data_IF_243602194614
#
_entry.id   IF_243602194614
#
_cell.length_a   1.000
_cell.length_b   1.000
_cell.length_c   1.000
_cell.angle_alpha   90.00
_cell.angle_beta   90.00
_cell.angle_gamma   90.00
#
_symmetry.space_group_name_H-M   'P 1'
#
loop_
_entity.id
_entity.type
_entity.pdbx_description
1 polymer ?
#
# COMPACT_ATOMS: atom_id res chain seq x y z
N UNK A 1 -36.68 1.52 89.23
CA UNK A 1 -37.79 1.17 88.35
C UNK A 1 -37.04 1.53 86.89
N UNK A 2 -37.69 0.97 86.32
CA UNK A 2 -37.22 0.87 84.63
C UNK A 2 -35.99 0.14 84.21
N UNK A 3 -35.44 -1.13 83.63
CA UNK A 3 -35.99 -1.59 83.09
C UNK A 3 -35.70 -2.06 81.20
N UNK A 4 -34.08 -2.26 81.02
CA UNK A 4 -34.39 -3.23 79.50
C UNK A 4 -34.24 -2.79 78.50
N UNK A 5 -33.21 -2.99 77.20
CA UNK A 5 -33.34 -4.53 76.59
C UNK A 5 -31.78 -3.92 75.83
N UNK A 6 -31.04 -5.20 76.07
CA UNK A 6 -30.85 -6.25 74.90
C UNK A 6 -30.33 -6.45 73.57
N UNK A 7 -29.55 -6.45 72.56
CA UNK A 7 -28.88 -6.95 71.97
C UNK A 7 -30.02 -7.20 70.27
N UNK A 8 -28.86 -7.24 68.96
CA UNK A 8 -28.54 -7.73 68.22
C UNK A 8 -27.00 -6.72 67.38
N UNK A 9 -26.34 -7.52 67.21
CA UNK A 9 -25.72 -8.72 66.11
C UNK A 9 -26.37 -8.73 64.16
N UNK A 10 -25.30 -8.64 63.89
CA UNK A 10 -24.91 -9.27 62.25
C UNK A 10 -24.17 -8.67 61.73
N UNK A 11 -22.94 -8.89 61.20
CA UNK A 11 -21.92 -8.61 60.85
C UNK A 11 -22.74 -9.05 59.16
N UNK A 12 -22.97 -9.18 58.21
CA UNK A 12 -22.51 -9.49 56.73
C UNK A 12 -21.10 -8.97 55.68
N UNK A 13 -20.56 -9.65 55.42
CA UNK A 13 -19.04 -9.30 54.90
C UNK A 13 -19.83 -9.47 53.31
N UNK A 14 -19.57 -8.56 52.17
CA UNK A 14 -19.12 -9.34 50.70
C UNK A 14 -18.30 -8.16 49.93
N UNK A 15 -17.13 -8.99 50.44
CA UNK A 15 -16.42 -8.88 49.17
C UNK A 15 -16.01 -10.10 48.92
N UNK A 16 -16.88 -9.22 47.27
CA UNK A 16 -16.47 -9.65 45.99
C UNK A 16 -17.29 -9.17 45.06
N UNK A 17 -16.34 -8.20 43.59
CA UNK A 17 -16.96 -7.90 43.08
C UNK A 17 -15.34 -7.37 41.70
N UNK A 18 -14.93 -8.03 41.47
CA UNK A 18 -13.47 -7.81 40.52
C UNK A 18 -13.53 -7.16 39.59
N UNK A 19 -13.52 -5.56 39.38
CA UNK A 19 -12.91 -4.92 38.76
C UNK A 19 -11.43 -5.48 37.51
N UNK A 20 -12.26 -6.50 37.18
CA UNK A 20 -11.20 -6.95 36.19
C UNK A 20 -12.14 -7.40 35.02
N UNK A 21 -13.07 -6.46 33.92
CA UNK A 21 -13.31 -7.01 32.28
C UNK A 21 -13.71 -5.86 31.63
N UNK A 22 -12.64 -5.02 31.75
CA UNK A 22 -12.64 -3.94 30.02
C UNK A 22 -11.28 -3.66 30.30
N UNK A 23 -10.26 -3.95 30.37
CA UNK A 23 -9.30 -4.03 29.71
C UNK A 23 -9.56 -5.19 28.46
N UNK A 24 -10.60 -4.56 27.23
CA UNK A 24 -9.89 -5.10 26.05
C UNK A 24 -8.69 -5.29 25.76
N UNK A 25 -8.27 -6.13 25.99
CA UNK A 25 -6.73 -6.62 25.29
C UNK A 25 -7.38 -6.21 24.11
N UNK A 26 -6.75 -4.86 23.88
CA UNK A 26 -5.83 -4.08 22.79
C UNK A 26 -4.89 -5.19 22.37
N UNK A 27 -5.70 -6.29 21.90
CA UNK A 27 -4.90 -7.21 21.56
C UNK A 27 -4.08 -6.10 20.34
N UNK A 28 -2.60 -6.45 20.66
CA UNK A 28 -1.82 -5.41 19.85
C UNK A 28 -1.95 -5.83 18.28
N UNK A 29 -2.57 -4.79 17.71
CA UNK A 29 -2.91 -4.88 15.86
C UNK A 29 -1.17 -4.67 15.89
N UNK A 30 -0.39 -5.90 15.43
CA UNK A 30 0.79 -5.17 15.05
C UNK A 30 0.47 -5.24 13.85
N UNK A 31 0.64 -3.64 13.20
CA UNK A 31 1.22 -3.32 12.18
C UNK A 31 2.25 -3.50 11.45
N UNK A 32 2.28 -4.64 10.47
CA UNK A 32 3.35 -5.22 9.71
C UNK A 32 3.34 -3.77 8.40
N UNK A 33 5.10 -3.54 7.74
CA UNK A 33 5.10 -2.79 6.27
C UNK A 33 5.38 -3.67 5.55
N UNK A 34 4.64 -3.13 3.74
CA UNK A 34 5.79 -3.35 3.17
C UNK A 34 6.16 -2.29 1.97
N UNK A 35 7.23 -2.01 1.22
CA UNK A 35 7.15 -0.94 0.30
C UNK A 35 6.85 -1.45 -1.05
N UNK A 36 6.20 -0.15 -1.50
CA UNK A 36 5.98 -0.77 -3.05
C UNK A 36 6.61 0.29 -3.86
N UNK A 37 6.69 -0.03 -5.57
CA UNK A 37 7.00 0.95 -6.39
C UNK A 37 6.30 0.48 -7.51
N UNK A 38 5.56 1.45 -8.14
CA UNK A 38 5.00 1.50 -9.61
C UNK A 38 5.93 1.90 -10.78
N UNK A 39 6.08 1.32 -12.20
CA UNK A 39 7.20 1.48 -12.65
C UNK A 39 6.60 1.59 -14.31
N UNK A 40 6.45 2.16 -15.25
CA UNK A 40 6.51 1.88 -16.17
C UNK A 40 7.65 1.52 -17.49
N UNK A 41 7.99 0.58 -18.40
CA UNK A 41 8.41 0.03 -19.15
C UNK A 41 8.30 0.09 -20.72
N UNK A 42 9.21 0.30 -21.75
CA UNK A 42 9.35 0.07 -22.98
C UNK A 42 9.16 -0.44 -23.66
N UNK A 43 9.39 -1.90 -22.97
CA UNK A 43 9.35 -3.21 -23.31
C UNK A 43 9.08 -4.69 -22.01
N UNK A 44 9.47 -5.63 -22.20
CA UNK A 44 9.57 -6.28 -21.37
C UNK A 44 10.02 -6.14 -20.11
N UNK A 45 10.18 -6.67 -18.70
CA UNK A 45 10.92 -5.93 -17.69
C UNK A 45 11.58 -6.60 -17.41
N UNK A 46 12.30 -7.98 -18.12
CA UNK A 46 13.10 -8.74 -18.02
C UNK A 46 14.65 -8.84 -18.58
N UNK A 47 14.23 -7.64 -19.95
CA UNK A 47 15.51 -6.85 -20.61
C UNK A 47 16.50 -6.43 -19.76
N UNK A 48 17.94 -6.72 -19.85
CA UNK A 48 18.77 -5.71 -19.60
C UNK A 48 18.91 -4.31 -19.92
N UNK A 49 18.49 -4.32 -21.25
CA UNK A 49 18.25 -2.84 -21.80
C UNK A 49 17.30 -1.96 -21.78
N UNK A 50 16.06 -2.61 -21.24
CA UNK A 50 14.81 -2.07 -20.98
C UNK A 50 14.74 -0.62 -20.39
N UNK A 51 14.11 0.52 -20.85
CA UNK A 51 13.99 1.59 -20.23
C UNK A 51 12.96 1.56 -19.58
N UNK A 52 12.99 2.52 -18.20
CA UNK A 52 11.97 1.90 -16.82
C UNK A 52 12.20 3.43 -16.13
N UNK A 53 10.60 3.27 -16.01
CA UNK A 53 10.54 5.28 -15.44
C UNK A 53 9.96 5.05 -14.01
N UNK A 54 9.98 5.19 -12.88
CA UNK A 54 9.74 5.12 -11.20
C UNK A 54 8.26 6.56 -11.61
N UNK A 55 6.93 5.72 -11.59
CA UNK A 55 5.98 6.53 -11.28
C UNK A 55 4.99 6.93 -9.84
N UNK A 56 5.31 6.10 -9.18
CA UNK A 56 4.76 6.54 -7.86
C UNK A 56 5.66 5.34 -6.97
N UNK A 57 5.79 5.96 -5.71
CA UNK A 57 6.02 4.93 -4.11
C UNK A 57 4.77 4.30 -3.33
N UNK A 58 4.48 3.45 -2.95
CA UNK A 58 3.83 2.97 -2.13
C UNK A 58 3.86 2.03 -0.85
N UNK A 59 3.30 2.95 0.31
CA UNK A 59 3.49 2.32 1.62
C UNK A 59 2.18 1.50 1.79
N UNK A 60 2.52 0.24 2.13
CA UNK A 60 1.17 -0.30 2.47
C UNK A 60 1.58 -1.49 4.06
N UNK A 61 0.60 -0.91 4.86
CA UNK A 61 0.50 -1.80 6.39
C UNK A 61 -0.64 -2.44 6.22
N UNK A 62 -0.22 -3.88 7.02
CA UNK A 62 -1.51 -4.54 6.98
C UNK A 62 -1.51 -5.12 8.65
N UNK A 63 -2.14 -5.10 9.25
CA UNK A 63 -2.69 -5.38 10.79
C UNK A 63 -2.91 -6.84 10.94
N UNK A 64 -2.87 -7.58 12.23
CA UNK A 64 -2.85 -9.01 12.21
C UNK A 64 -2.41 -9.23 13.54
N UNK A 65 -2.66 -10.69 14.32
CA UNK A 65 -2.42 -10.51 15.59
C UNK A 65 -0.59 -10.88 15.58
N UNK A 66 -0.20 -10.96 16.93
CA UNK A 66 1.05 -10.96 16.99
C UNK A 66 2.05 -12.09 16.90
N UNK A 67 1.30 -13.18 16.55
CA UNK A 67 1.97 -14.38 16.07
C UNK A 67 1.52 -14.44 14.22
N UNK A 68 1.34 -13.83 14.04
CA UNK A 68 0.55 -13.88 12.30
C UNK A 68 1.17 -12.63 11.92
N UNK A 69 2.57 -12.63 12.27
CA UNK A 69 3.50 -11.32 11.38
C UNK A 69 3.15 -11.30 9.89
N UNK A 70 3.72 -12.93 9.12
CA UNK A 70 3.09 -12.89 7.78
C UNK A 70 1.94 -12.59 7.00
N UNK A 71 0.86 -12.76 7.98
CA UNK A 71 0.11 -12.53 7.62
C UNK A 71 -0.20 -11.04 7.27
N UNK A 72 0.22 -10.00 8.04
CA UNK A 72 0.00 -8.83 8.39
C UNK A 72 0.61 -8.28 7.19
N UNK A 73 2.03 -8.45 6.75
CA UNK A 73 2.92 -8.56 5.49
C UNK A 73 1.95 -8.78 4.18
N UNK A 74 1.30 -9.43 4.17
CA UNK A 74 0.62 -10.16 2.96
C UNK A 74 -0.47 -9.36 2.58
N UNK A 75 -1.39 -9.35 3.86
CA UNK A 75 -2.34 -7.76 3.64
C UNK A 75 -1.73 -6.58 3.31
N UNK A 76 -0.62 -6.19 3.70
CA UNK A 76 -0.22 -5.01 3.30
C UNK A 76 0.40 -4.73 1.99
N UNK A 77 1.12 -5.95 1.39
CA UNK A 77 1.34 -6.19 -0.56
C UNK A 77 0.26 -6.44 -0.90
N UNK A 78 -0.70 -7.41 -0.27
CA UNK A 78 -2.19 -7.02 -1.05
C UNK A 78 -2.77 -5.73 -1.53
N UNK A 79 -2.81 -4.94 -0.38
CA UNK A 79 -3.26 -3.49 -0.63
C UNK A 79 -2.01 -2.67 -1.37
N UNK A 80 -1.08 -2.59 -1.46
CA UNK A 80 -0.48 -2.05 -2.37
C UNK A 80 -0.46 -2.62 -3.58
N UNK A 81 -0.88 -3.45 -4.30
CA UNK A 81 -0.88 -4.07 -5.23
C UNK A 81 -2.20 -3.63 -5.79
N UNK A 82 -3.66 -3.71 -4.96
CA UNK A 82 -4.87 -3.02 -5.13
C UNK A 82 -5.10 -1.58 -5.46
N UNK A 83 -3.84 -0.70 -4.66
CA UNK A 83 -3.62 0.56 -4.96
C UNK A 83 -3.42 0.79 -5.88
N UNK A 84 -2.24 0.28 -7.09
CA UNK A 84 -1.47 0.31 -7.98
C UNK A 84 -2.58 0.42 -8.76
N UNK A 85 -3.33 -1.02 -8.90
CA UNK A 85 -4.45 -1.15 -10.02
C UNK A 85 -5.31 -0.60 -10.24
N UNK A 86 -5.90 0.22 -9.09
CA UNK A 86 -6.91 1.08 -9.13
C UNK A 86 -6.68 2.48 -9.29
N UNK A 87 -5.23 3.22 -9.06
CA UNK A 87 -4.74 4.52 -9.36
C UNK A 87 -4.68 3.91 -10.91
N UNK A 88 -4.01 3.29 -11.73
CA UNK A 88 -4.29 2.82 -13.32
C UNK A 88 -5.32 2.76 -13.73
N UNK A 89 -6.55 2.41 -13.18
CA UNK A 89 -7.79 2.20 -13.70
C UNK A 89 -8.45 3.45 -13.54
N UNK A 90 -8.17 4.29 -12.77
CA UNK A 90 -9.08 5.61 -12.00
C UNK A 90 -7.86 6.89 -13.09
N UNK A 91 -7.00 6.26 -14.20
CA UNK A 91 -5.93 7.51 -14.33
C UNK A 91 -6.37 8.84 -15.38
N UNK A 92 -7.60 8.84 -15.77
CA UNK A 92 -8.24 9.21 -16.40
C UNK A 92 -9.30 9.97 -15.43
N UNK A 93 -9.85 9.71 -14.41
CA UNK A 93 -10.68 10.92 -13.66
C UNK A 93 -10.10 11.41 -13.19
N UNK A 94 -8.68 11.62 -12.60
CA UNK A 94 -8.00 12.85 -11.90
C UNK A 94 -8.10 12.63 -10.57
N UNK A 95 -8.94 11.55 -9.83
CA UNK A 95 -9.31 11.37 -8.44
C UNK A 95 -8.39 10.36 -7.98
N UNK A 96 -7.62 10.49 -7.25
CA UNK A 96 -7.04 8.81 -6.59
C UNK A 96 -8.07 8.56 -5.50
N UNK A 97 -7.70 7.10 -6.48
CA UNK A 97 -8.53 6.20 -5.68
C UNK A 97 -8.31 6.06 -3.73
N UNK A 98 -9.89 5.99 -3.33
CA UNK A 98 -9.79 5.24 -1.62
C UNK A 98 -8.68 4.83 -1.34
N UNK A 99 -8.54 3.48 -2.10
CA UNK A 99 -7.29 2.09 -1.66
C UNK A 99 -5.79 2.72 -1.75
N UNK A 100 -5.38 3.99 -2.37
CA UNK A 100 -4.41 4.77 -2.06
C UNK A 100 -4.07 5.46 -1.16
N UNK A 101 -5.39 5.40 -0.21
CA UNK A 101 -4.64 7.26 0.99
C UNK A 101 -4.84 5.80 2.26
N UNK A 102 -4.26 6.63 3.48
CA UNK A 102 -4.86 6.03 4.88
C UNK A 102 -6.28 6.67 5.17
N UNK A 103 -7.27 6.03 5.48
CA UNK A 103 -8.09 6.41 6.22
C UNK A 103 -8.03 7.02 8.09
N UNK A 104 -8.56 7.47 8.57
CA UNK A 104 -8.31 7.60 9.90
C UNK A 104 -9.06 6.32 10.72
N UNK A 105 -8.20 5.64 11.43
CA UNK A 105 -8.81 4.38 11.96
C UNK A 105 -8.55 3.03 11.11
N UNK A 106 -8.15 3.23 9.75
CA UNK A 106 -8.09 1.78 9.54
C UNK A 106 -6.49 1.24 9.53
N UNK A 107 -6.56 -0.22 9.78
CA UNK A 107 -5.89 -0.86 10.10
C UNK A 107 -4.67 -1.92 9.32
N UNK A 108 -5.75 -1.54 7.87
CA UNK A 108 -5.25 -2.35 6.60
C UNK A 108 -4.98 -1.01 6.08
N UNK A 109 -4.28 -0.36 5.22
CA UNK A 109 -4.11 0.83 4.17
C UNK A 109 -2.99 0.67 3.45
N UNK A 110 -2.87 1.18 1.94
CA UNK A 110 -2.22 1.45 1.27
C UNK A 110 -1.77 3.09 1.44
N UNK A 111 -0.69 3.79 1.25
CA UNK A 111 -0.60 5.35 0.96
C UNK A 111 0.37 5.34 -0.14
N UNK A 112 -0.51 5.62 -1.43
CA UNK A 112 0.73 6.82 -2.82
C UNK A 112 1.00 7.81 -2.91
N UNK A 113 2.54 7.70 -2.52
CA UNK A 113 3.22 8.78 -3.00
C UNK A 113 4.04 9.05 -4.45
N UNK A 114 3.02 10.31 -5.25
CA UNK A 114 4.07 10.80 -6.48
C UNK A 114 5.36 11.28 -6.35
N UNK A 115 6.47 10.75 -7.12
CA UNK A 115 7.37 11.89 -7.30
C UNK A 115 7.46 13.19 -7.99
N UNK A 116 7.09 14.28 -7.33
CA UNK A 116 7.34 15.50 -7.58
C UNK A 116 6.52 16.36 -7.52
N UNK A 117 6.63 17.85 -7.62
CA UNK A 117 5.73 18.66 -7.57
C UNK A 117 4.61 18.62 -8.25
N UNK A 118 3.12 18.64 -7.88
CA UNK A 118 1.99 18.73 -9.14
C UNK A 118 1.40 19.45 -9.41
N UNK A 119 1.44 20.12 -10.57
CA UNK A 119 0.54 21.41 -11.00
C UNK A 119 -0.84 20.39 -11.35
N UNK A 120 -1.47 19.22 -11.32
CA UNK A 120 -2.15 18.41 -12.27
C UNK A 120 -2.86 17.32 -11.34
N UNK A 121 -4.02 16.53 -11.37
CA UNK A 121 -4.48 15.77 -10.71
C UNK A 121 -4.12 14.30 -10.46
N UNK A 122 -4.12 14.08 -9.43
CA UNK A 122 -3.20 13.13 -8.80
C UNK A 122 -3.16 11.71 -9.33
N UNK A 123 -4.51 11.09 -10.16
CA UNK A 123 -4.66 9.82 -10.76
C UNK A 123 -3.75 10.64 -12.15
N UNK A 124 -4.27 11.61 -12.34
CA UNK A 124 -3.76 12.01 -13.60
C UNK A 124 -2.42 11.50 -14.53
N UNK A 125 -1.75 12.45 -13.25
CA UNK A 125 -0.11 12.36 -12.90
C UNK A 125 0.86 10.98 -12.77
N UNK A 126 -0.45 10.21 -12.99
CA UNK A 126 0.87 8.95 -13.21
C UNK A 126 0.69 8.23 -14.73
N UNK A 127 -0.77 8.83 -15.55
CA UNK A 127 -1.08 8.58 -16.56
C UNK A 127 0.46 9.41 -17.72
N UNK A 128 0.59 10.66 -17.16
CA UNK A 128 0.85 11.87 -17.70
C UNK A 128 2.33 11.70 -17.79
N UNK A 129 3.06 11.10 -16.66
CA UNK A 129 4.41 10.72 -16.46
C UNK A 129 4.66 9.88 -17.44
N UNK A 130 3.90 8.52 -17.44
CA UNK A 130 3.96 7.56 -18.63
C UNK A 130 4.07 8.33 -19.59
N UNK A 131 3.24 8.74 -20.10
CA UNK A 131 3.34 9.52 -21.38
C UNK A 131 4.86 9.86 -21.71
N UNK A 132 5.18 11.00 -20.70
CA UNK A 132 6.54 11.85 -21.14
C UNK A 132 7.22 10.70 -20.67
N UNK A 133 7.47 9.74 -20.33
CA UNK A 133 8.47 8.76 -20.27
C UNK A 133 8.68 7.90 -21.23
N UNK A 134 7.30 7.77 -22.23
CA UNK A 134 7.35 6.90 -22.91
C UNK A 134 7.72 7.54 -24.28
N UNK A 135 7.34 8.75 -24.47
CA UNK A 135 7.04 9.39 -25.68
C UNK A 135 8.39 10.77 -25.87
N UNK A 136 9.01 10.74 -24.57
CA UNK A 136 10.11 11.49 -24.16
C UNK A 136 11.60 11.39 -23.83
N UNK A 137 11.80 10.28 -22.76
CA UNK A 137 12.64 9.51 -22.44
C UNK A 137 13.19 8.38 -22.73
N UNK A 138 11.93 7.56 -23.27
CA UNK A 138 12.05 6.57 -24.01
C UNK A 138 12.20 6.56 -25.55
N UNK A 139 14.15 6.06 -26.11
CA UNK A 139 14.40 6.58 -27.35
C UNK A 139 13.43 5.97 -28.21
N UNK A 140 12.07 5.60 -28.25
CA UNK A 140 11.42 4.92 -28.76
C UNK A 140 10.95 5.91 -30.02
N UNK A 141 10.89 4.66 -31.32
CA UNK A 141 10.80 5.75 -33.03
C UNK A 141 9.43 5.03 -33.33
N UNK A 142 8.85 4.12 -32.86
CA UNK A 142 7.49 3.60 -32.96
C UNK A 142 6.87 4.14 -32.29
N UNK A 143 5.08 4.04 -32.86
CA UNK A 143 3.92 4.83 -32.68
C UNK A 143 2.60 4.18 -33.16
N UNK A 144 2.13 3.46 -32.01
CA UNK A 144 2.28 3.57 -31.20
C UNK A 144 3.56 2.83 -30.03
N UNK A 145 3.74 3.13 -28.71
CA UNK A 145 5.18 2.67 -28.58
C UNK A 145 3.89 1.61 -27.42
N UNK A 146 4.49 0.59 -27.88
CA UNK A 146 3.92 -0.75 -26.48
C UNK A 146 4.70 -0.37 -25.32
N UNK A 147 4.12 -0.93 -24.31
CA UNK A 147 4.45 -0.15 -22.54
C UNK A 147 3.82 -1.17 -21.80
N UNK A 148 4.72 -1.35 -20.81
CA UNK A 148 4.16 -2.58 -19.69
C UNK A 148 4.59 -1.73 -18.61
N UNK A 149 3.47 -1.81 -17.71
CA UNK A 149 2.84 -1.22 -16.81
C UNK A 149 2.99 -2.14 -15.28
N UNK A 150 4.15 -1.72 -14.13
CA UNK A 150 4.27 -2.85 -13.20
C UNK A 150 4.21 -2.14 -12.00
N UNK A 151 3.95 -2.98 -10.69
CA UNK A 151 4.17 -2.90 -9.15
C UNK A 151 5.17 -3.59 -8.88
N UNK A 152 6.25 -3.44 -7.97
CA UNK A 152 7.01 -4.43 -7.23
C UNK A 152 7.22 -4.21 -5.88
N UNK A 153 6.48 -4.73 -5.15
CA UNK A 153 6.52 -5.44 -3.64
C UNK A 153 7.60 -5.81 -3.24
N UNK A 154 8.24 -4.89 -2.13
CA UNK A 154 9.38 -4.85 -1.26
C UNK A 154 9.28 -5.02 -0.23
N UNK A 155 9.93 -5.79 0.47
CA UNK A 155 9.69 -6.28 2.22
C UNK A 155 10.72 -7.52 2.27
N UNK A 156 10.45 -8.25 3.60
CA UNK A 156 10.58 -9.27 4.39
C UNK A 156 9.60 -10.55 3.86
N UNK A 157 9.71 -11.57 4.61
CA UNK A 157 8.17 -12.94 4.25
C UNK A 157 7.21 -12.72 4.83
N UNK A 158 6.50 -12.79 3.50
CA UNK A 158 4.88 -12.06 3.67
C UNK A 158 4.94 -10.82 2.72
N UNK A 159 5.85 -9.90 2.49
CA UNK A 159 5.55 -8.92 1.75
C UNK A 159 6.24 -9.76 0.38
N UNK A 160 7.25 -10.73 0.19
CA UNK A 160 7.74 -11.11 -0.92
C UNK A 160 7.67 -12.92 -0.35
N UNK A 161 7.18 -13.45 -1.44
CA UNK A 161 7.25 -14.77 -1.63
C UNK A 161 8.52 -15.35 -1.32
N UNK A 162 10.20 -15.07 -1.49
CA UNK A 162 11.22 -16.25 -1.34
C UNK A 162 11.97 -15.28 -0.65
N UNK A 163 12.46 -14.55 0.55
CA UNK A 163 12.95 -13.15 0.19
C UNK A 163 14.51 -14.35 0.85
N UNK A 164 15.93 -14.03 0.94
CA UNK A 164 16.74 -14.24 1.38
C UNK A 164 16.76 -14.31 2.78
N UNK A 165 16.52 -15.25 4.25
CA UNK A 165 16.15 -15.32 5.08
C UNK A 165 16.75 -14.77 6.00
N UNK A 166 16.16 -13.76 6.59
CA UNK A 166 16.88 -12.62 7.82
C UNK A 166 17.03 -10.78 7.10
N UNK A 167 16.81 -10.95 5.44
CA UNK A 167 16.79 -9.38 5.17
C UNK A 167 16.04 -8.66 4.53
N UNK A 168 15.69 -7.49 4.77
CA UNK A 168 14.89 -6.71 3.78
C UNK A 168 15.62 -6.37 2.52
N UNK A 169 14.60 -7.05 1.26
CA UNK A 169 15.14 -7.02 0.08
C UNK A 169 14.81 -6.19 -0.69
N UNK A 170 16.12 -4.86 -0.98
CA UNK A 170 15.43 -3.71 -1.95
C UNK A 170 15.76 -4.49 -3.59
N UNK A 171 16.52 -5.34 -3.79
CA UNK A 171 16.63 -5.79 -5.17
C UNK A 171 15.91 -7.12 -5.17
N UNK A 172 14.93 -7.71 -5.81
CA UNK A 172 14.25 -8.67 -6.15
C UNK A 172 12.93 -8.67 -5.58
N UNK A 173 12.03 -7.72 -5.40
CA UNK A 173 10.74 -7.50 -4.96
C UNK A 173 9.96 -8.61 -5.62
N UNK A 174 8.73 -8.75 -5.25
CA UNK A 174 7.72 -9.17 -5.72
C UNK A 174 7.07 -8.50 -6.78
N UNK A 175 6.79 -8.93 -7.95
CA UNK A 175 6.21 -8.67 -9.67
C UNK A 175 4.76 -9.00 -9.52
N UNK A 176 4.27 -7.89 -9.92
CA UNK A 176 2.89 -8.18 -10.15
C UNK A 176 1.86 -6.37 -11.51
N UNK A 177 2.06 -7.34 -12.18
CA UNK A 177 1.02 -6.67 -13.34
C UNK A 177 0.10 -5.83 -12.77
N UNK A 178 0.32 -4.42 -13.61
CA UNK A 178 -0.76 -3.81 -14.01
C UNK A 178 -1.41 -3.40 -15.09
N UNK A 179 -0.64 -3.61 -16.30
CA UNK A 179 -1.21 -3.55 -17.36
C UNK A 179 -0.10 -4.15 -18.46
N UNK A 180 0.12 -5.04 -18.86
CA UNK A 180 0.93 -5.91 -19.74
C UNK A 180 0.65 -5.39 -21.23
N UNK A 181 -0.02 -4.52 -21.55
CA UNK A 181 -0.64 -4.42 -23.02
C UNK A 181 -1.09 -2.58 -23.30
N UNK A 182 -0.25 -1.58 -22.17
CA UNK A 182 -0.40 -0.59 -22.22
C UNK A 182 0.33 -0.05 -23.65
N UNK A 183 -0.11 1.09 -24.31
CA UNK A 183 -0.08 1.66 -25.24
C UNK A 183 0.01 3.05 -25.36
N UNK A 184 1.44 3.84 -25.87
CA UNK A 184 1.55 5.39 -26.53
C UNK A 184 1.22 5.89 -27.66
N UNK A 185 0.48 6.24 -28.04
CA UNK A 185 0.48 6.93 -29.41
C UNK A 185 1.47 8.61 -29.11
N UNK A 186 2.71 8.18 -29.29
CA UNK A 186 3.78 9.00 -29.43
C UNK A 186 3.76 10.09 -30.52
N UNK A 187 3.32 9.41 -31.73
CA UNK A 187 3.30 10.91 -32.38
C UNK A 187 2.94 12.30 -32.32
N UNK A 188 1.82 12.84 -32.27
CA UNK A 188 0.97 13.73 -31.35
C UNK A 188 1.48 13.86 -30.13
N UNK A 189 2.06 13.15 -29.29
CA UNK A 189 2.21 13.57 -28.31
C UNK A 189 3.59 14.11 -27.86
N UNK A 190 4.61 14.12 -28.51
CA UNK A 190 5.89 14.87 -28.42
C UNK A 190 5.65 16.33 -28.50
N UNK A 191 4.88 16.68 -29.60
CA UNK A 191 5.00 17.87 -29.53
C UNK A 191 3.93 18.37 -28.13
N UNK A 192 3.34 17.63 -27.88
CA UNK A 192 2.41 18.18 -26.41
C UNK A 192 3.00 18.22 -24.78
N UNK A 193 4.08 17.18 -24.87
CA UNK A 193 4.14 17.04 -23.41
C UNK A 193 5.37 16.38 -23.15
N UNK A 194 6.67 17.14 -24.36
CA UNK A 194 7.97 16.75 -24.51
C UNK A 194 9.35 18.45 -24.48
N UNK A 195 7.84 19.23 -24.24
CA UNK A 195 8.44 20.86 -24.24
C UNK A 195 9.09 20.51 -22.67
#
# INVERSE_FOLDING_TARGET
>A
MSAGRRSLLIALMLATGLITTNLREARADISRGCAGQMWIFDRARDSSNVQKELLASIEGRGSCNRTEKRKCRKRAADAIIRCAREMWATRNTGVMPASCFQQPGQSNFARATLEGIFPSLPSGHVLDRSRRAVCCKFNSVASPVPAQLWVVVIGETGCISKPKAGQFQEQGGSWHSVDENASFNCAAQRARVCR
#
